data_IF_105358206982
#
_entry.id   IF_105358206982
#
_cell.length_a   1.000
_cell.length_b   1.000
_cell.length_c   1.000
_cell.angle_alpha   90.00
_cell.angle_beta   90.00
_cell.angle_gamma   90.00
#
_symmetry.space_group_name_H-M   'P 1'
#
loop_
_entity.id
_entity.type
_entity.pdbx_description
1 polymer ?
#
# COMPACT_ATOMS: atom_id res chain seq x y z
N UNK A 1 10.07 19.38 -5.81
CA UNK A 1 9.44 19.01 -6.55
C UNK A 1 8.09 19.64 -5.90
N UNK A 2 7.19 19.91 -6.70
CA UNK A 2 5.58 20.06 -6.11
C UNK A 2 4.70 19.08 -6.11
N UNK A 3 4.27 18.39 -4.94
CA UNK A 3 3.00 17.57 -4.91
C UNK A 3 1.82 17.97 -5.43
N UNK A 4 0.59 16.61 -5.87
CA UNK A 4 -0.60 17.50 -6.12
C UNK A 4 -1.38 18.09 -5.06
N UNK A 5 -1.08 17.47 -3.96
CA UNK A 5 -1.37 17.33 -2.24
C UNK A 5 -0.82 16.84 -1.33
N UNK A 6 -0.70 17.51 -0.09
CA UNK A 6 -0.48 17.04 1.40
C UNK A 6 -1.27 15.60 1.98
N UNK A 7 -2.51 15.45 1.39
CA UNK A 7 -2.97 14.79 2.44
C UNK A 7 -2.60 12.82 2.15
N UNK A 8 -2.75 12.54 3.12
CA UNK A 8 -2.28 11.39 3.29
C UNK A 8 -3.03 10.24 2.68
N UNK A 9 -2.23 9.66 2.22
CA UNK A 9 -2.73 8.20 1.24
C UNK A 9 -1.85 6.98 1.67
N UNK A 10 -3.04 6.27 1.30
CA UNK A 10 -2.43 4.70 2.27
C UNK A 10 -2.85 3.95 0.78
N UNK A 11 -1.44 3.22 0.75
CA UNK A 11 -1.62 1.87 -0.21
C UNK A 11 -1.85 0.48 0.75
N UNK A 12 -2.83 -0.04 0.22
CA UNK A 12 -3.22 -1.51 1.23
C UNK A 12 -2.60 -2.51 0.26
N UNK A 13 -2.05 -3.83 0.68
CA UNK A 13 -1.36 -4.58 0.20
C UNK A 13 0.09 -4.11 -0.61
N UNK A 14 0.65 -2.81 -0.07
CA UNK A 14 1.86 -2.34 -0.30
C UNK A 14 2.94 -3.75 -0.40
N UNK A 15 2.88 -4.74 -0.35
CA UNK A 15 4.22 -5.72 0.21
C UNK A 15 4.02 -6.41 -0.96
N UNK A 16 2.54 -6.54 -1.72
CA UNK A 16 2.55 -6.92 -3.11
C UNK A 16 3.26 -6.33 -4.43
N UNK A 17 3.06 -7.09 -5.53
CA UNK A 17 3.35 -6.96 -6.65
C UNK A 17 3.03 -5.53 -7.24
N UNK A 18 1.78 -5.57 -7.07
CA UNK A 18 0.63 -4.54 -7.68
C UNK A 18 0.90 -3.10 -6.45
N UNK A 19 0.80 -3.56 -5.31
CA UNK A 19 0.80 -2.23 -4.17
C UNK A 19 2.31 -1.67 -4.37
N UNK A 20 3.63 -2.29 -4.95
CA UNK A 20 4.46 -1.68 -4.00
C UNK A 20 4.57 -1.14 -5.66
N UNK A 21 4.30 -1.48 -6.60
CA UNK A 21 4.62 -0.68 -8.01
C UNK A 21 3.51 0.62 -7.78
N UNK A 22 2.51 0.49 -7.44
CA UNK A 22 1.63 1.82 -6.82
C UNK A 22 2.10 3.18 -5.92
N UNK A 23 2.98 2.12 -4.79
CA UNK A 23 3.87 3.05 -4.28
C UNK A 23 4.66 4.00 -4.95
N UNK A 24 5.63 3.37 -5.92
CA UNK A 24 6.53 3.81 -6.58
C UNK A 24 5.47 5.13 -7.68
N UNK A 25 4.71 4.63 -8.14
CA UNK A 25 3.72 5.58 -9.63
C UNK A 25 3.22 6.28 -8.70
N UNK A 26 2.99 6.75 -7.62
CA UNK A 26 2.56 7.81 -6.35
C UNK A 26 3.24 8.91 -6.34
N UNK A 27 4.54 7.96 -6.21
CA UNK A 27 6.07 9.40 -5.46
C UNK A 27 6.65 9.80 -7.09
N UNK A 28 6.67 8.91 -7.77
CA UNK A 28 6.98 9.51 -9.44
C UNK A 28 5.97 10.63 -9.86
N UNK A 29 4.80 10.37 -9.49
CA UNK A 29 4.12 11.22 -10.47
C UNK A 29 3.66 12.75 -9.23
N UNK A 30 4.40 12.65 -8.19
CA UNK A 30 4.62 13.98 -7.18
C UNK A 30 2.79 13.72 -6.92
N UNK A 31 1.74 13.00 -6.47
CA UNK A 31 0.68 13.17 -6.36
C UNK A 31 0.71 13.41 -4.45
N UNK A 32 1.63 13.06 -3.78
CA UNK A 32 1.35 12.75 -2.40
C UNK A 32 2.97 12.99 -1.67
N UNK A 33 3.23 13.54 -0.71
CA UNK A 33 4.03 13.23 -0.01
C UNK A 33 4.40 12.03 1.12
N UNK A 34 2.86 12.19 1.58
CA UNK A 34 2.26 11.86 2.48
C UNK A 34 2.18 10.18 2.41
N UNK A 35 2.95 9.47 2.31
CA UNK A 35 2.05 7.66 1.72
C UNK A 35 2.52 6.46 2.73
N UNK A 36 1.44 6.47 2.95
CA UNK A 36 1.76 5.63 4.10
C UNK A 36 1.20 3.28 3.48
N UNK A 37 1.75 2.85 3.59
CA UNK A 37 2.29 1.56 3.30
C UNK A 37 1.52 0.46 4.16
N UNK A 38 0.92 0.03 4.02
CA UNK A 38 0.25 -1.15 4.78
C UNK A 38 -0.31 -2.68 4.21
N UNK A 39 0.00 -3.57 5.23
CA UNK A 39 0.46 -5.06 4.88
C UNK A 39 -0.15 -5.61 5.64
N UNK A 40 -0.41 -6.79 5.99
CA UNK A 40 -0.50 -8.00 7.38
C UNK A 40 1.26 -8.60 7.21
N UNK A 41 1.88 -8.73 6.29
CA UNK A 41 2.88 -9.41 6.24
C UNK A 41 3.83 -8.24 6.69
N UNK A 42 4.55 -8.19 7.66
CA UNK A 42 5.59 -7.03 7.82
C UNK A 42 7.05 -7.62 7.37
N UNK A 43 7.27 -8.95 6.84
CA UNK A 43 8.60 -7.84 6.25
C UNK A 43 8.42 -8.12 4.34
N UNK A 44 7.28 -8.22 3.96
CA UNK A 44 7.11 -7.91 2.76
C UNK A 44 6.88 -6.01 2.90
N UNK A 45 6.23 -5.44 3.59
CA UNK A 45 6.31 -4.19 3.67
C UNK A 45 6.98 -3.32 3.76
N UNK A 46 7.78 -3.59 4.76
CA UNK A 46 9.20 -3.17 5.38
C UNK A 46 10.20 -3.16 4.57
N UNK A 47 10.44 -4.29 3.61
CA UNK A 47 10.88 -4.31 2.31
C UNK A 47 10.91 -3.46 0.79
N UNK A 48 9.72 -3.03 1.02
CA UNK A 48 9.23 -1.80 -0.12
C UNK A 48 9.20 -0.57 0.48
N UNK A 49 9.64 -0.37 1.26
CA UNK A 49 9.25 0.91 2.23
C UNK A 49 10.88 1.00 2.32
N UNK A 50 11.80 0.33 2.42
CA UNK A 50 13.19 0.28 2.40
C UNK A 50 14.02 0.72 0.72
N UNK A 51 13.34 -0.12 -0.01
CA UNK A 51 13.59 -0.11 -1.57
C UNK A 51 13.15 1.73 -1.76
N UNK A 52 11.52 1.99 -1.34
CA UNK A 52 11.28 3.56 -1.51
C UNK A 52 12.19 4.66 -0.94
N UNK A 53 12.25 4.47 0.18
CA UNK A 53 13.60 4.89 1.05
C UNK A 53 14.80 5.53 -0.40
N UNK A 54 15.59 4.00 -0.79
CA UNK A 54 16.33 4.12 -1.58
C UNK A 54 16.32 4.74 -2.99
N UNK A 55 14.82 5.05 -3.08
CA UNK A 55 14.78 5.83 -4.09
C UNK A 55 14.80 7.13 -4.10
N UNK A 56 15.34 7.74 -3.25
CA UNK A 56 15.28 9.35 -2.21
C UNK A 56 14.18 9.90 -3.13
N UNK A 57 13.15 10.10 -3.74
CA UNK A 57 12.05 10.57 -3.79
C UNK A 57 12.00 11.85 -3.00
N UNK A 58 12.48 13.25 -3.77
CA UNK A 58 12.34 14.57 -3.07
C UNK A 58 11.14 14.74 -2.41
N UNK A 59 11.36 15.10 -0.63
CA UNK A 59 10.25 15.54 0.24
C UNK A 59 9.31 14.30 0.10
N UNK A 60 9.66 13.27 -0.03
CA UNK A 60 8.73 12.10 0.32
C UNK A 60 8.10 11.45 1.83
N UNK A 61 7.40 11.69 2.51
CA UNK A 61 7.48 11.33 3.73
C UNK A 61 6.80 9.39 4.10
N UNK A 62 7.65 9.04 4.11
CA UNK A 62 6.91 7.58 4.11
C UNK A 62 6.77 6.75 5.46
N UNK A 63 5.78 5.74 5.18
CA UNK A 63 5.77 5.05 6.66
C UNK A 63 5.07 3.88 6.56
N UNK A 64 5.39 2.81 7.11
CA UNK A 64 4.75 1.42 6.86
C UNK A 64 4.17 1.29 8.45
N UNK A 65 3.26 0.44 8.05
CA UNK A 65 2.66 -0.18 9.24
C UNK A 65 1.56 -1.93 9.14
N UNK A 66 1.57 -2.64 10.19
CA UNK A 66 0.98 -3.45 9.85
C UNK A 66 -0.25 -3.22 10.94
N UNK A 67 -0.65 -2.33 11.34
CA UNK A 67 -1.79 -1.87 11.87
C UNK A 67 -2.84 -1.07 11.15
N UNK A 68 -4.13 -1.88 11.20
CA UNK A 68 -4.80 -1.24 10.12
C UNK A 68 -5.42 0.61 10.73
N UNK A 69 -5.62 0.60 12.41
CA UNK A 69 -5.84 1.74 13.22
C UNK A 69 -4.99 2.77 12.62
N UNK A 70 -3.57 2.40 12.57
CA UNK A 70 -2.52 3.27 12.38
C UNK A 70 -2.68 3.97 11.04
N UNK A 71 -2.84 2.81 10.03
CA UNK A 71 -2.70 2.83 8.69
C UNK A 71 -3.85 4.01 8.13
N UNK A 72 -5.31 3.88 8.80
CA UNK A 72 -6.24 4.47 8.20
C UNK A 72 -6.72 5.83 8.89
N UNK A 73 -5.79 6.03 10.12
CA UNK A 73 -6.20 7.11 10.84
C UNK A 73 -5.46 8.21 9.68
N UNK A 74 -6.56 9.58 10.01
CA UNK A 74 -5.61 10.62 8.81
C UNK A 74 -5.81 10.41 7.50
N UNK A 75 -6.33 9.32 7.00
CA UNK A 75 -5.62 8.84 5.78
C UNK A 75 -7.15 9.93 4.75
N UNK A 76 -6.93 10.40 3.58
CA UNK A 76 -8.03 10.87 2.88
C UNK A 76 -8.06 9.81 1.80
N UNK A 77 -7.04 9.20 0.92
CA UNK A 77 -6.76 8.80 0.10
C UNK A 77 -6.43 6.97 0.49
N UNK A 78 -7.21 6.38 -0.12
CA UNK A 78 -7.23 4.80 0.07
C UNK A 78 -6.79 3.64 -1.04
N UNK A 79 -6.17 3.42 -1.67
CA UNK A 79 -5.74 2.60 -2.96
C UNK A 79 -5.70 0.56 -2.24
N UNK A 80 -6.48 0.17 -2.90
CA UNK A 80 -6.56 -1.42 -2.15
C UNK A 80 -6.01 -2.60 -3.19
N UNK A 81 -5.10 -2.82 -3.04
CA UNK A 81 -4.58 -4.09 -3.97
C UNK A 81 -4.92 -5.34 -3.29
N UNK A 82 -5.14 -5.59 -1.98
CA UNK A 82 -4.77 -6.31 -1.13
C UNK A 82 -6.22 -7.48 -1.68
N UNK A 83 -5.77 -8.91 -1.08
CA UNK A 83 -6.44 -10.15 -1.34
C UNK A 83 -5.59 -11.19 -1.01
N UNK A 84 -6.03 -12.14 -1.46
CA UNK A 84 -5.64 -13.21 -1.47
C UNK A 84 -5.63 -14.50 -3.06
N UNK A 85 -4.74 -14.63 -3.25
CA UNK A 85 -4.34 -15.18 -4.83
C UNK A 85 -5.75 -16.59 -4.80
N UNK A 86 -6.00 -17.10 -6.09
CA UNK A 86 -6.79 -18.13 -6.15
C UNK A 86 -5.71 -19.66 -5.61
N UNK A 87 -6.15 -20.16 -4.99
CA UNK A 87 -5.31 -21.48 -4.75
C UNK A 87 -5.74 -22.89 -5.49
N UNK A 88 -5.41 -24.03 -5.61
CA UNK A 88 -5.93 -24.76 -6.35
C UNK A 88 -6.87 -25.62 -5.47
N UNK A 89 -7.88 -26.08 -5.71
CA UNK A 89 -9.34 -26.56 -5.14
C UNK A 89 -10.10 -25.64 -4.84
N UNK A 90 -9.88 -24.18 -4.55
CA UNK A 90 -10.51 -22.74 -4.93
C UNK A 90 -11.63 -22.68 -5.92
N UNK A 91 -12.67 -22.23 -5.31
CA UNK A 91 -13.78 -21.87 -6.04
C UNK A 91 -13.67 -20.39 -6.17
N UNK A 92 -14.39 -19.67 -7.61
CA UNK A 92 -13.90 -18.43 -7.29
C UNK A 92 -15.26 -17.83 -6.20
N UNK A 93 -16.20 -18.81 -5.87
CA UNK A 93 -17.36 -18.10 -4.98
C UNK A 93 -16.08 -18.21 -3.30
N UNK A 94 -15.33 -19.35 -3.23
CA UNK A 94 -14.47 -19.61 -2.18
C UNK A 94 -13.82 -18.20 -2.18
N UNK A 95 -13.23 -18.09 -2.90
CA UNK A 95 -12.11 -16.77 -3.20
C UNK A 95 -12.94 -15.52 -3.07
N UNK A 96 -14.10 -15.16 -3.31
CA UNK A 96 -14.68 -14.13 -3.16
C UNK A 96 -14.91 -13.87 -1.62
N UNK A 97 -15.74 -14.73 -0.78
CA UNK A 97 -15.79 -14.69 0.47
C UNK A 97 -14.20 -14.05 1.11
N UNK A 98 -13.37 -15.40 0.92
CA UNK A 98 -12.21 -15.02 1.49
C UNK A 98 -11.71 -13.02 1.41
N UNK A 99 -11.95 -12.82 0.04
CA UNK A 99 -11.49 -11.58 0.30
C UNK A 99 -12.53 -10.52 0.79
N UNK A 100 -13.55 -10.80 0.68
CA UNK A 100 -14.55 -9.95 1.24
C UNK A 100 -14.18 -9.69 2.60
N UNK A 101 -13.87 -10.97 3.49
CA UNK A 101 -13.38 -10.62 5.08
C UNK A 101 -12.07 -9.80 4.83
N UNK A 102 -11.02 -9.81 4.23
CA UNK A 102 -9.94 -9.18 4.02
C UNK A 102 -10.09 -7.65 3.42
N UNK A 103 -11.02 -7.44 3.06
CA UNK A 103 -11.96 -6.04 2.71
C UNK A 103 -12.31 -5.40 3.59
#
# INVERSE_FOLDING_TARGET
MAFLTDEKLVIVGAGGMIGSNMVQSVLMLGLTPNVCLYDIYEPGVHGVYEEMCHCAFPGANLSYTVDPEEAFTGAKYIISSGGAPRKDGMTREDLLVGNCKIA
#
